data_IF_158292201053
#
_entry.id   IF_158292201053
#
_cell.length_a   1.000
_cell.length_b   1.000
_cell.length_c   1.000
_cell.angle_alpha   90.00
_cell.angle_beta   90.00
_cell.angle_gamma   90.00
#
_symmetry.space_group_name_H-M   'P 1'
#
loop_
_entity.id
_entity.type
_entity.pdbx_description
1 polymer ?
#
# COMPACT_ATOMS: atom_id res chain seq x y z
N UNK A 1 17.09 23.26 49.29
CA UNK A 1 16.72 21.84 48.72
C UNK A 1 15.65 22.61 47.27
N UNK A 2 16.63 22.42 46.21
CA UNK A 2 16.59 23.75 45.53
C UNK A 2 15.73 22.62 44.36
N UNK A 3 14.51 21.97 44.06
CA UNK A 3 13.76 21.11 43.12
C UNK A 3 13.91 21.27 41.94
N UNK A 4 14.49 22.28 41.16
CA UNK A 4 14.98 22.77 40.01
C UNK A 4 15.92 22.87 39.88
N UNK A 5 17.44 21.97 39.75
CA UNK A 5 18.90 22.11 39.53
C UNK A 5 18.52 21.58 37.52
N UNK A 6 19.41 22.30 36.73
CA UNK A 6 20.46 21.45 36.02
C UNK A 6 21.00 20.14 35.90
N UNK A 7 20.27 19.14 34.94
CA UNK A 7 20.66 17.68 34.97
C UNK A 7 21.81 17.71 34.21
N UNK A 8 21.14 18.01 32.64
CA UNK A 8 22.58 17.79 31.47
C UNK A 8 22.09 19.08 30.36
N UNK A 9 22.68 19.12 30.05
CA UNK A 9 22.69 19.99 28.49
C UNK A 9 23.18 19.48 27.26
N UNK A 10 22.09 19.84 26.03
CA UNK A 10 22.68 18.84 24.60
C UNK A 10 22.74 19.90 23.83
N UNK A 11 23.79 20.42 23.13
CA UNK A 11 23.99 21.12 21.35
C UNK A 11 23.15 20.68 20.47
N UNK A 12 22.38 21.67 20.04
CA UNK A 12 21.31 21.18 18.55
C UNK A 12 21.75 21.51 17.44
N UNK A 13 21.92 20.98 16.24
CA UNK A 13 22.47 21.55 15.27
C UNK A 13 21.47 22.49 14.28
N UNK A 14 20.24 22.53 14.70
CA UNK A 14 19.23 23.06 14.45
C UNK A 14 17.92 23.42 16.06
N UNK A 15 17.06 24.22 15.62
CA UNK A 15 16.42 24.79 16.41
C UNK A 15 15.35 23.89 17.33
N UNK A 16 15.14 22.79 18.15
CA UNK A 16 13.84 21.63 18.15
C UNK A 16 12.52 22.41 18.33
N UNK A 17 12.01 21.76 17.49
CA UNK A 17 10.44 21.92 17.49
C UNK A 17 9.88 21.22 18.27
N UNK A 18 10.03 20.33 18.49
CA UNK A 18 8.97 19.18 20.07
C UNK A 18 9.83 18.18 20.54
N UNK A 19 9.33 17.63 21.55
CA UNK A 19 10.21 17.06 22.45
C UNK A 19 9.63 15.62 22.76
N UNK A 20 9.68 14.21 23.01
CA UNK A 20 9.35 13.37 23.45
C UNK A 20 10.14 12.18 24.05
N UNK A 21 9.72 11.86 25.51
CA UNK A 21 10.69 10.86 25.95
C UNK A 21 9.44 9.70 26.27
N UNK A 22 9.80 8.71 25.62
CA UNK A 22 9.42 7.70 25.45
C UNK A 22 10.25 6.28 26.37
N UNK A 23 9.88 5.28 26.88
CA UNK A 23 10.33 3.91 27.28
C UNK A 23 10.33 2.99 26.19
N UNK A 24 11.12 2.20 25.14
CA UNK A 24 10.78 1.41 24.76
C UNK A 24 11.48 0.24 24.76
N UNK A 25 11.33 -0.99 24.68
CA UNK A 25 11.82 -2.36 24.75
C UNK A 25 11.64 -2.88 26.25
N UNK A 26 10.77 -2.43 26.90
CA UNK A 26 10.45 -3.27 27.95
C UNK A 26 9.96 -4.39 27.23
N UNK A 27 10.20 -5.62 27.75
CA UNK A 27 9.25 -7.08 27.05
C UNK A 27 7.86 -7.04 27.83
N UNK A 28 7.24 -7.87 27.33
CA UNK A 28 6.12 -8.53 27.95
C UNK A 28 6.40 -8.98 29.60
N UNK A 29 7.37 -9.58 30.08
CA UNK A 29 7.42 -9.84 31.42
C UNK A 29 7.84 -8.46 32.27
N UNK A 30 6.93 -8.18 32.80
CA UNK A 30 7.07 -7.13 34.15
C UNK A 30 8.80 -6.81 34.91
N UNK A 31 10.05 -7.88 34.17
CA UNK A 31 10.69 -7.53 34.90
C UNK A 31 12.07 -6.93 34.32
N UNK A 32 11.72 -6.67 32.97
CA UNK A 32 12.35 -5.84 32.16
C UNK A 32 12.50 -4.38 31.91
N UNK A 33 13.02 -3.65 32.76
CA UNK A 33 12.90 -2.42 32.34
C UNK A 33 13.00 -1.90 31.31
N UNK A 34 12.87 -1.15 30.49
CA UNK A 34 12.67 -0.25 28.90
C UNK A 34 13.79 0.72 29.08
N UNK A 35 14.43 1.41 28.25
CA UNK A 35 15.21 2.09 28.04
C UNK A 35 14.82 3.41 27.69
N UNK A 36 14.84 4.17 28.14
CA UNK A 36 14.50 4.97 28.24
C UNK A 36 14.93 6.46 27.03
N UNK A 37 14.26 6.60 26.14
CA UNK A 37 14.74 7.39 24.82
C UNK A 37 13.80 8.74 25.04
N UNK A 38 15.23 10.08 24.92
CA UNK A 38 14.62 11.47 24.48
C UNK A 38 14.54 11.35 22.38
N UNK A 39 13.55 11.54 22.11
CA UNK A 39 13.21 12.38 20.91
C UNK A 39 12.93 13.27 20.84
N UNK A 40 13.94 14.13 19.98
CA UNK A 40 13.91 15.74 19.59
C UNK A 40 13.91 15.93 18.09
N UNK A 41 12.52 16.75 17.78
CA UNK A 41 12.35 16.58 16.74
C UNK A 41 12.92 18.40 16.02
N UNK A 42 13.45 18.57 15.04
CA UNK A 42 13.72 19.71 14.75
C UNK A 42 13.27 20.39 13.95
N UNK A 43 13.11 21.76 13.49
CA UNK A 43 12.77 22.64 12.42
C UNK A 43 13.10 22.04 11.12
N UNK A 44 14.26 21.63 11.08
CA UNK A 44 14.96 21.55 9.32
C UNK A 44 14.76 20.07 9.33
N UNK A 45 13.60 19.12 10.06
CA UNK A 45 13.22 18.28 9.41
C UNK A 45 13.63 16.96 9.43
N UNK A 46 14.73 17.15 10.74
CA UNK A 46 16.15 16.02 11.20
C UNK A 46 15.21 15.55 12.49
N UNK A 47 15.23 14.10 12.90
CA UNK A 47 14.69 13.76 14.21
C UNK A 47 15.81 13.28 14.89
N UNK A 48 16.13 13.96 16.26
CA UNK A 48 17.57 13.01 17.02
C UNK A 48 16.18 11.86 18.09
N UNK A 49 17.30 10.68 18.12
CA UNK A 49 16.97 10.26 19.08
C UNK A 49 17.96 9.66 20.08
N UNK A 50 18.11 10.29 21.38
CA UNK A 50 19.42 10.14 22.33
C UNK A 50 18.63 9.09 23.63
N UNK A 51 19.90 8.24 23.84
CA UNK A 51 19.55 7.54 25.26
C UNK A 51 19.64 8.16 26.30
N UNK A 52 18.25 8.01 27.26
CA UNK A 52 18.33 9.02 28.45
C UNK A 52 18.50 8.03 29.99
N UNK A 53 19.48 8.24 30.53
CA UNK A 53 19.95 7.81 31.86
C UNK A 53 18.88 8.02 32.96
N UNK A 54 17.63 7.67 33.51
CA UNK A 54 17.17 8.06 34.69
C UNK A 54 17.53 8.41 35.99
N UNK A 55 18.75 8.25 35.99
CA UNK A 55 19.60 8.29 37.79
C UNK A 55 20.69 9.91 37.40
N UNK A 56 21.19 10.00 36.22
CA UNK A 56 21.90 10.43 36.07
C UNK A 56 21.17 11.74 35.21
N UNK A 57 20.46 11.39 35.05
CA UNK A 57 20.31 12.23 33.29
C UNK A 57 21.16 12.63 32.28
N UNK A 58 21.99 11.89 32.10
CA UNK A 58 22.67 11.59 31.26
C UNK A 58 22.16 11.58 29.60
N UNK A 59 22.67 11.67 28.80
CA UNK A 59 22.69 11.81 27.26
C UNK A 59 23.25 11.19 26.25
N UNK A 60 23.25 10.02 25.65
CA UNK A 60 23.76 8.99 25.15
C UNK A 60 23.81 8.65 24.14
N UNK A 61 24.42 8.13 23.07
CA UNK A 61 23.87 7.18 21.93
C UNK A 61 22.70 8.16 21.26
N UNK A 62 23.29 9.24 20.69
CA UNK A 62 22.41 10.39 19.99
C UNK A 62 22.46 9.50 18.20
N UNK A 63 21.05 8.76 17.79
CA UNK A 63 21.19 8.50 16.06
C UNK A 63 20.40 9.59 15.92
N UNK A 64 20.43 10.20 14.47
CA UNK A 64 20.02 11.18 13.80
C UNK A 64 19.68 10.73 12.31
N UNK A 65 18.30 10.91 11.82
CA UNK A 65 17.46 10.56 10.62
C UNK A 65 16.90 11.66 10.09
N UNK A 66 16.97 12.22 8.86
CA UNK A 66 16.69 13.13 7.91
C UNK A 66 14.97 12.36 7.67
N UNK A 67 13.67 12.99 8.14
CA UNK A 67 11.90 12.25 7.78
C UNK A 67 11.76 13.64 6.43
N UNK A 68 12.00 14.34 6.52
CA UNK A 68 11.27 15.51 5.83
C UNK A 68 11.61 17.19 5.21
N UNK A 69 10.91 17.54 4.57
CA UNK A 69 11.50 19.29 4.73
C UNK A 69 11.12 19.70 5.82
N UNK A 70 9.34 19.70 6.15
CA UNK A 70 9.25 20.17 7.64
C UNK A 70 9.17 20.12 8.81
N UNK A 71 9.22 20.96 9.58
CA UNK A 71 9.61 20.78 10.86
C UNK A 71 9.16 19.29 11.67
N UNK A 72 10.12 18.39 12.53
CA UNK A 72 9.35 17.30 13.54
C UNK A 72 8.81 17.74 14.28
N UNK A 73 7.25 16.85 14.21
CA UNK A 73 6.69 17.29 15.71
C UNK A 73 6.34 15.33 16.30
N UNK A 74 6.34 15.28 17.57
CA UNK A 74 6.57 13.80 17.99
C UNK A 74 5.26 13.86 19.00
N UNK A 75 5.03 12.89 19.01
CA UNK A 75 3.52 12.08 19.65
C UNK A 75 3.77 11.01 20.14
N UNK A 76 3.85 10.66 21.49
CA UNK A 76 3.34 9.65 21.92
C UNK A 76 2.24 9.12 21.63
N UNK A 77 2.29 7.46 21.03
CA UNK A 77 1.22 6.53 21.17
C UNK A 77 1.66 5.53 21.24
N UNK A 78 0.34 3.96 21.61
CA UNK A 78 0.39 3.28 21.99
C UNK A 78 0.31 2.09 20.73
N UNK A 79 1.12 1.29 20.84
CA UNK A 79 1.07 0.42 19.61
C UNK A 79 1.83 -1.33 20.10
N UNK A 80 0.47 -2.31 19.69
CA UNK A 80 0.63 -3.65 20.60
C UNK A 80 1.07 -3.72 22.12
N UNK A 81 0.33 -2.84 23.14
CA UNK A 81 0.51 -3.32 23.96
C UNK A 81 1.62 -2.09 24.59
N UNK A 82 3.04 -1.62 24.00
CA UNK A 82 3.98 -0.80 23.93
C UNK A 82 3.74 0.91 23.45
N UNK A 83 5.11 1.43 24.07
CA UNK A 83 5.04 2.64 23.63
C UNK A 83 5.76 2.90 22.48
N UNK A 84 5.05 3.48 21.41
CA UNK A 84 6.13 4.22 19.85
C UNK A 84 5.95 5.43 20.20
N UNK A 85 6.57 6.02 18.71
CA UNK A 85 6.53 7.46 18.95
C UNK A 85 6.29 7.82 17.14
N UNK A 86 5.19 8.71 17.31
CA UNK A 86 4.87 9.32 15.73
C UNK A 86 5.54 10.10 15.93
N UNK A 87 6.28 10.34 14.21
CA UNK A 87 7.20 11.64 14.34
C UNK A 87 6.75 12.22 12.83
N UNK A 88 5.81 13.06 12.56
CA UNK A 88 4.95 13.74 11.83
C UNK A 88 6.29 15.14 11.03
N UNK A 89 6.27 15.04 9.82
CA UNK A 89 7.16 15.83 9.08
C UNK A 89 7.15 15.98 7.41
N UNK A 90 7.02 15.89 6.50
CA UNK A 90 6.48 15.68 5.50
C UNK A 90 5.88 14.52 5.36
N UNK A 91 6.26 13.58 5.50
CA UNK A 91 5.42 12.14 5.67
C UNK A 91 5.09 11.92 6.81
N UNK A 92 4.58 10.80 7.61
CA UNK A 92 4.53 10.41 9.15
C UNK A 92 5.56 9.14 9.26
N UNK A 93 6.15 9.50 10.04
CA UNK A 93 7.43 7.93 10.44
C UNK A 93 6.85 7.71 11.82
N UNK A 94 6.88 6.06 11.82
CA UNK A 94 6.44 5.50 13.37
C UNK A 94 7.97 4.85 13.76
N UNK A 95 7.89 5.25 14.94
CA UNK A 95 9.54 4.91 15.48
C UNK A 95 8.82 3.94 16.80
N UNK A 96 9.30 2.90 16.94
CA UNK A 96 8.73 1.71 17.53
C UNK A 96 9.84 0.23 17.89
N UNK A 97 10.24 -0.15 18.52
CA UNK A 97 10.58 -1.17 19.35
C UNK A 97 10.01 -2.45 19.25
N UNK A 98 10.77 -3.26 18.16
CA UNK A 98 10.04 -4.61 17.96
C UNK A 98 11.05 -5.76 17.91
N UNK A 99 11.36 -7.31 18.34
CA UNK A 99 12.14 -8.05 18.61
C UNK A 99 13.38 -7.65 18.92
N UNK A 100 13.50 -6.39 20.82
CA UNK A 100 14.64 -5.64 20.58
C UNK A 100 14.95 -5.21 19.74
N UNK A 101 15.14 -4.80 18.41
CA UNK A 101 15.05 -4.02 17.37
C UNK A 101 14.52 -2.63 17.11
N UNK A 102 14.95 -1.42 17.17
CA UNK A 102 14.07 -0.61 16.81
C UNK A 102 13.83 -0.21 15.64
N UNK A 103 12.88 0.09 14.87
CA UNK A 103 12.37 0.49 13.57
C UNK A 103 11.94 1.71 13.62
N UNK A 104 12.35 2.50 12.53
CA UNK A 104 11.60 3.80 11.96
C UNK A 104 11.30 3.51 10.37
N UNK A 105 9.72 3.16 9.96
CA UNK A 105 8.95 3.32 8.85
C UNK A 105 8.36 3.75 9.07
N UNK A 106 8.08 4.66 7.46
CA UNK A 106 7.27 5.41 6.89
C UNK A 106 5.75 5.12 7.01
N UNK A 107 4.88 5.57 7.15
CA UNK A 107 3.24 5.30 7.19
C UNK A 107 2.92 5.85 5.65
N UNK A 108 2.41 4.58 5.06
CA UNK A 108 2.44 4.81 2.99
C UNK A 108 0.42 5.65 3.59
N UNK A 109 0.53 7.34 3.96
CA UNK A 109 -0.64 7.62 4.60
C UNK A 109 -0.12 9.29 3.63
N UNK A 110 -0.87 10.30 3.71
CA UNK A 110 -0.67 11.34 3.23
C UNK A 110 -0.12 12.38 4.47
N UNK A 111 0.30 13.13 4.44
CA UNK A 111 1.08 14.25 5.58
C UNK A 111 -0.08 14.74 6.78
N UNK A 112 -0.10 14.37 7.95
CA UNK A 112 -0.36 14.61 8.67
C UNK A 112 -0.12 15.72 9.87
N UNK A 113 -0.86 16.81 10.27
CA UNK A 113 -0.40 17.89 10.70
C UNK A 113 -0.07 17.42 12.71
N UNK A 114 -1.01 16.70 13.34
CA UNK A 114 -1.20 16.55 14.71
C UNK A 114 -1.82 15.22 14.85
N UNK A 115 -1.44 14.51 16.09
CA UNK A 115 -1.64 13.18 16.06
C UNK A 115 -2.37 12.93 17.78
N UNK A 116 -2.57 11.83 18.01
CA UNK A 116 -2.95 11.24 19.43
C UNK A 116 -3.17 10.04 19.24
N UNK A 117 -3.09 9.18 20.31
CA UNK A 117 -3.53 8.25 20.93
C UNK A 117 -5.00 8.37 21.01
N UNK A 118 -5.52 6.85 20.91
CA UNK A 118 -7.11 6.97 20.91
C UNK A 118 -7.53 5.23 20.89
N UNK A 119 -8.32 5.56 21.82
CA UNK A 119 -8.89 3.88 22.13
C UNK A 119 -10.13 3.86 22.21
N UNK A 120 -11.36 2.83 21.48
CA UNK A 120 -12.74 2.80 21.66
C UNK A 120 -12.76 1.23 21.38
N UNK A 121 -14.04 0.93 21.87
CA UNK A 121 -14.66 -0.90 21.54
C UNK A 121 -14.71 -1.42 19.94
N UNK A 122 -14.54 -0.07 19.15
CA UNK A 122 -14.74 -0.86 17.35
C UNK A 122 -12.63 -0.46 16.95
N UNK A 123 -12.39 0.43 18.04
CA UNK A 123 -10.56 0.45 17.63
C UNK A 123 -9.90 0.66 19.14
N UNK A 124 -9.38 -0.60 19.47
CA UNK A 124 -8.68 -0.91 21.18
C UNK A 124 -7.56 -0.05 20.99
N UNK A 125 -6.60 -0.15 19.91
CA UNK A 125 -5.58 0.85 19.52
C UNK A 125 -5.41 1.61 18.40
N UNK A 126 -5.90 2.61 18.17
CA UNK A 126 -5.73 3.71 17.14
C UNK A 126 -4.95 4.86 17.52
N UNK A 127 -5.40 5.70 16.41
CA UNK A 127 -4.26 7.05 16.28
C UNK A 127 -5.76 8.12 15.91
N UNK A 128 -5.84 9.09 16.37
CA UNK A 128 -6.83 10.38 16.29
C UNK A 128 -5.58 10.84 15.34
N UNK A 129 -5.50 11.52 14.37
CA UNK A 129 -5.06 12.28 13.48
C UNK A 129 -5.66 13.69 13.07
N UNK A 130 -5.21 15.02 12.72
CA UNK A 130 -5.28 15.80 11.47
C UNK A 130 -5.30 16.16 10.49
N UNK A 131 -5.54 15.83 9.46
CA UNK A 131 -4.91 16.22 8.08
C UNK A 131 -5.61 17.39 7.42
N UNK A 132 -4.95 18.52 7.38
CA UNK A 132 -5.31 19.67 6.85
C UNK A 132 -6.91 20.14 7.33
N UNK A 133 -8.00 19.69 6.66
CA UNK A 133 -9.29 20.25 7.16
C UNK A 133 -10.47 18.70 7.80
N UNK A 134 -9.38 17.65 7.71
CA UNK A 134 -9.83 16.43 8.12
C UNK A 134 -9.33 15.64 9.14
N UNK A 135 -10.33 15.16 9.73
CA UNK A 135 -10.05 14.54 11.34
C UNK A 135 -10.13 12.94 10.60
N UNK A 136 -9.13 12.50 11.30
CA UNK A 136 -9.44 10.86 10.60
C UNK A 136 -8.98 10.19 11.86
N UNK A 137 -9.57 8.86 11.96
CA UNK A 137 -9.22 7.89 13.11
C UNK A 137 -8.24 6.48 12.34
N UNK A 138 -7.24 6.36 12.33
CA UNK A 138 -6.26 5.42 11.92
C UNK A 138 -6.10 4.17 12.87
N UNK A 139 -6.28 3.33 12.54
CA UNK A 139 -6.11 1.77 13.26
C UNK A 139 -4.42 1.02 12.65
N UNK A 140 -3.49 0.97 12.92
CA UNK A 140 -1.96 0.29 12.51
C UNK A 140 -2.17 -1.24 13.21
N UNK A 141 -2.65 -2.07 12.08
CA UNK A 141 -3.06 -3.42 12.39
C UNK A 141 -1.45 -4.34 11.42
N UNK A 142 -0.79 -4.37 10.73
CA UNK A 142 0.24 -5.10 10.47
C UNK A 142 1.42 -4.69 10.51
N UNK A 143 1.98 -4.50 12.47
CA UNK A 143 3.53 -3.99 12.14
C UNK A 143 4.44 -4.96 11.76
N UNK A 144 5.61 -4.61 10.96
CA UNK A 144 6.53 -5.46 10.35
C UNK A 144 6.54 -5.10 8.97
N UNK A 145 5.16 -5.27 8.20
CA UNK A 145 5.83 -5.25 7.06
C UNK A 145 5.53 -4.23 6.29
N UNK A 146 6.96 -3.99 6.12
CA UNK A 146 7.50 -2.32 5.41
C UNK A 146 6.94 -1.96 4.62
N UNK A 147 5.75 -2.95 3.06
CA UNK A 147 5.79 -2.07 1.99
C UNK A 147 4.04 -2.40 1.96
N UNK A 148 3.30 -1.14 1.91
CA UNK A 148 2.23 -1.43 1.67
C UNK A 148 1.97 -1.64 -0.12
N UNK A 149 0.79 -2.18 -0.15
CA UNK A 149 0.73 -2.40 -1.54
C UNK A 149 -1.33 -1.92 -2.40
N UNK A 150 -1.14 -1.68 -3.08
CA UNK A 150 -2.57 -1.27 -3.63
C UNK A 150 -2.61 -2.15 -4.71
N UNK A 151 -3.49 -3.13 -5.31
CA UNK A 151 -3.21 -3.88 -6.55
C UNK A 151 -4.37 -3.11 -7.76
N UNK A 152 -4.16 -3.01 -8.55
CA UNK A 152 -5.19 -2.86 -9.61
C UNK A 152 -5.52 -3.77 -10.89
N UNK A 153 -6.30 -4.42 -11.47
CA UNK A 153 -6.33 -5.77 -11.22
C UNK A 153 -6.12 -5.75 -12.92
N UNK A 154 -5.45 -6.66 -13.74
CA UNK A 154 -5.64 -6.39 -15.00
C UNK A 154 -5.99 -7.83 -15.75
N UNK A 155 -6.55 -7.73 -16.77
CA UNK A 155 -6.63 -8.75 -18.03
C UNK A 155 -5.99 -9.87 -18.27
N UNK A 156 -5.08 -9.46 -18.83
CA UNK A 156 -3.54 -10.82 -18.74
C UNK A 156 -2.80 -10.61 -18.43
N UNK A 157 -1.84 -11.57 -18.30
CA UNK A 157 -0.22 -11.59 -17.15
C UNK A 157 0.63 -9.87 -17.90
N UNK A 158 0.79 -9.67 -17.28
CA UNK A 158 1.65 -7.99 -18.14
C UNK A 158 2.69 -9.01 -18.14
N UNK A 159 3.57 -8.13 -19.08
CA UNK A 159 5.31 -8.04 -19.35
C UNK A 159 5.80 -7.55 -18.96
N UNK A 160 5.62 -5.99 -19.56
CA UNK A 160 6.25 -4.85 -19.45
C UNK A 160 5.23 -3.74 -19.26
N UNK A 161 5.89 -2.70 -19.03
CA UNK A 161 5.13 -1.11 -18.68
C UNK A 161 6.71 0.14 -18.60
N UNK A 162 5.88 0.75 -19.18
CA UNK A 162 6.91 1.93 -19.30
C UNK A 162 6.16 3.27 -18.51
N UNK A 163 6.84 4.14 -18.17
CA UNK A 163 6.07 5.37 -17.92
C UNK A 163 6.11 6.73 -18.83
N UNK A 164 4.94 6.82 -18.74
CA UNK A 164 4.67 8.19 -19.80
C UNK A 164 5.54 9.47 -18.88
N UNK A 165 6.14 10.03 -19.55
CA UNK A 165 7.48 11.57 -18.75
C UNK A 165 6.21 12.43 -18.16
N UNK A 166 5.21 13.29 -19.41
CA UNK A 166 4.45 14.03 -19.04
C UNK A 166 3.28 13.68 -18.29
N UNK A 167 3.01 12.70 -18.03
CA UNK A 167 1.58 12.12 -17.54
C UNK A 167 1.98 11.62 -16.31
N UNK A 168 2.75 10.93 -15.84
CA UNK A 168 3.34 9.43 -15.10
C UNK A 168 2.28 8.59 -15.39
N UNK A 169 1.62 8.75 -15.93
CA UNK A 169 0.81 7.31 -16.75
C UNK A 169 1.40 6.16 -16.85
N UNK A 170 0.82 4.98 -16.68
CA UNK A 170 1.60 3.72 -17.54
C UNK A 170 0.81 3.13 -18.60
N UNK A 171 1.95 2.57 -19.28
CA UNK A 171 1.30 2.19 -20.46
C UNK A 171 2.07 0.41 -20.28
N UNK A 172 0.83 -0.28 -19.72
CA UNK A 172 0.73 -1.53 -19.53
C UNK A 172 0.70 -2.71 -20.61
N UNK A 173 1.78 -3.85 -21.17
CA UNK A 173 2.04 -4.65 -22.18
C UNK A 173 1.09 -6.24 -21.66
N UNK A 174 0.29 -6.50 -21.98
CA UNK A 174 -0.67 -7.51 -21.21
C UNK A 174 -0.45 -8.59 -22.56
N UNK A 175 -0.08 -9.90 -22.48
CA UNK A 175 0.15 -10.95 -23.12
C UNK A 175 -0.06 -12.33 -22.70
N UNK A 176 -1.01 -13.11 -22.91
CA UNK A 176 -1.36 -14.45 -22.54
C UNK A 176 -1.46 -15.42 -23.44
N UNK A 177 -0.72 -16.33 -23.19
CA UNK A 177 -0.72 -17.89 -24.24
C UNK A 177 -1.51 -18.87 -23.73
N UNK A 178 -2.54 -19.70 -24.60
CA UNK A 178 -3.25 -20.13 -24.61
C UNK A 178 -4.72 -19.29 -24.30
N UNK A 179 -4.91 -18.12 -24.62
CA UNK A 179 -5.78 -17.58 -24.54
C UNK A 179 -6.74 -16.74 -25.43
N UNK A 180 -8.11 -17.03 -25.84
CA UNK A 180 -8.84 -16.03 -26.29
C UNK A 180 -8.87 -14.36 -26.21
N UNK A 181 -9.10 -13.97 -27.29
CA UNK A 181 -9.53 -12.50 -27.32
C UNK A 181 -10.89 -12.43 -26.81
N UNK A 182 -11.37 -10.90 -26.28
CA UNK A 182 -12.86 -10.62 -25.83
C UNK A 182 -13.52 -11.52 -27.26
N UNK A 183 -13.14 -11.12 -28.62
CA UNK A 183 -13.67 -10.83 -29.90
C UNK A 183 -14.02 -12.38 -29.82
N UNK A 184 -13.02 -12.75 -30.32
CA UNK A 184 -12.84 -14.63 -30.08
C UNK A 184 -13.54 -15.31 -29.54
N UNK A 185 -13.47 -14.74 -28.37
CA UNK A 185 -14.34 -15.53 -26.79
C UNK A 185 -15.86 -15.42 -28.01
N UNK A 186 -16.42 -14.16 -27.76
CA UNK A 186 -17.72 -13.82 -28.00
C UNK A 186 -18.11 -14.43 -29.46
N UNK A 187 -17.07 -14.29 -30.40
CA UNK A 187 -17.79 -15.01 -31.98
C UNK A 187 -17.37 -16.81 -31.34
N UNK A 188 -16.92 -17.36 -30.37
CA UNK A 188 -17.43 -18.93 -29.92
C UNK A 188 -18.54 -19.17 -29.12
N UNK A 189 -18.66 -18.21 -28.29
CA UNK A 189 -19.84 -18.30 -27.71
C UNK A 189 -21.20 -18.45 -28.22
N UNK A 190 -21.12 -17.63 -29.03
CA UNK A 190 -22.07 -17.66 -30.41
C UNK A 190 -21.96 -19.10 -31.08
N UNK A 191 -20.90 -19.07 -31.78
CA UNK A 191 -21.32 -20.58 -32.22
C UNK A 191 -21.70 -22.15 -31.25
N UNK A 192 -21.16 -21.86 -30.36
CA UNK A 192 -21.31 -22.93 -29.64
C UNK A 192 -23.04 -23.13 -29.01
N UNK A 193 -23.56 -21.89 -29.12
CA UNK A 193 -25.10 -21.59 -28.67
C UNK A 193 -25.72 -22.29 -29.82
N UNK A 194 -25.32 -22.16 -31.11
CA UNK A 194 -25.74 -22.65 -32.50
C UNK A 194 -25.45 -23.65 -32.73
N UNK A 195 -24.15 -24.36 -32.27
CA UNK A 195 -24.23 -25.98 -32.38
C UNK A 195 -25.04 -26.85 -31.13
N UNK A 196 -25.53 -25.64 -30.48
CA UNK A 196 -26.71 -26.28 -28.13
C UNK A 196 -27.80 -26.47 -29.53
N UNK A 197 -28.09 -25.64 -30.51
CA UNK A 197 -29.21 -25.47 -31.22
C UNK A 197 -29.96 -26.47 -32.21
N UNK A 198 -28.44 -26.74 -33.24
CA UNK A 198 -28.69 -27.58 -34.22
C UNK A 198 -28.45 -28.76 -33.86
N UNK A 199 -27.96 -29.39 -32.40
CA UNK A 199 -27.34 -31.04 -32.02
C UNK A 199 -29.15 -31.15 -31.29
N UNK A 200 -30.12 -30.51 -31.08
CA UNK A 200 -31.24 -30.54 -30.53
C UNK A 200 -32.42 -31.46 -30.99
N UNK A 201 -33.10 -32.62 -30.69
CA UNK A 201 -33.78 -33.29 -31.75
C UNK A 201 -34.99 -32.07 -31.66
N UNK A 202 -36.06 -32.71 -32.41
CA UNK A 202 -37.36 -31.91 -32.36
C UNK A 202 -38.09 -31.84 -31.33
N UNK A 203 -37.91 -32.65 -30.28
CA UNK A 203 -38.44 -32.83 -28.83
C UNK A 203 -38.39 -32.02 -27.84
N UNK A 204 -36.70 -31.65 -28.50
CA UNK A 204 -35.97 -30.62 -27.29
C UNK A 204 -35.04 -29.23 -27.45
N UNK A 205 -36.19 -29.04 -28.58
CA UNK A 205 -35.60 -27.65 -29.52
C UNK A 205 -36.15 -26.43 -28.72
N UNK A 206 -36.95 -26.35 -28.30
CA UNK A 206 -37.72 -25.30 -26.47
C UNK A 206 -36.00 -24.87 -25.89
N UNK A 207 -35.99 -26.17 -25.23
CA UNK A 207 -35.29 -26.44 -24.30
C UNK A 207 -34.03 -25.78 -24.09
N UNK A 208 -33.79 -26.31 -25.81
CA UNK A 208 -32.18 -25.84 -26.35
C UNK A 208 -32.08 -24.48 -26.58
N UNK A 209 -33.04 -23.61 -27.05
CA UNK A 209 -32.89 -22.25 -27.16
C UNK A 209 -33.00 -21.57 -25.81
N UNK A 210 -33.37 -22.18 -25.07
CA UNK A 210 -33.78 -22.03 -23.35
C UNK A 210 -32.39 -21.87 -22.75
N UNK A 211 -31.65 -22.55 -22.89
CA UNK A 211 -30.13 -23.10 -22.43
C UNK A 211 -28.82 -22.13 -23.38
N UNK A 212 -29.39 -22.13 -24.59
CA UNK A 212 -28.30 -21.13 -25.45
C UNK A 212 -28.81 -20.07 -25.25
N UNK A 213 -29.70 -19.00 -24.59
CA UNK A 213 -30.13 -17.81 -24.06
C UNK A 213 -29.75 -17.77 -23.08
N UNK A 214 -29.37 -18.75 -21.86
CA UNK A 214 -28.91 -18.23 -20.63
C UNK A 214 -27.72 -18.23 -20.61
N UNK A 215 -26.99 -19.19 -21.41
CA UNK A 215 -25.65 -19.77 -21.96
C UNK A 215 -24.95 -18.31 -22.81
N UNK A 216 -25.53 -17.34 -23.07
CA UNK A 216 -25.31 -15.94 -23.97
C UNK A 216 -25.49 -14.92 -23.17
N UNK A 217 -26.32 -15.24 -22.40
CA UNK A 217 -26.53 -14.10 -21.10
C UNK A 217 -25.77 -14.08 -19.60
N UNK A 218 -25.35 -15.30 -19.23
CA UNK A 218 -24.34 -15.46 -18.33
C UNK A 218 -22.93 -15.45 -19.21
N UNK A 219 -22.06 -14.39 -18.47
CA UNK A 219 -21.35 -14.22 -18.51
C UNK A 219 -20.39 -14.19 -16.86
N UNK A 220 -19.31 -15.51 -16.59
CA UNK A 220 -18.86 -16.49 -15.51
C UNK A 220 -17.82 -15.11 -15.13
N UNK A 221 -17.46 -14.38 -14.30
CA UNK A 221 -16.44 -14.11 -13.77
C UNK A 221 -15.17 -15.00 -13.91
N UNK A 222 -14.09 -14.55 -14.63
CA UNK A 222 -13.33 -15.08 -15.13
C UNK A 222 -12.27 -15.35 -14.14
N UNK A 223 -12.36 -14.33 -13.33
CA UNK A 223 -11.29 -14.00 -11.97
C UNK A 223 -11.30 -15.33 -11.12
N UNK A 224 -12.92 -15.78 -10.85
CA UNK A 224 -13.18 -16.69 -9.91
C UNK A 224 -13.19 -18.20 -10.83
N UNK A 225 -13.97 -17.94 -11.95
CA UNK A 225 -14.08 -19.65 -12.99
C UNK A 225 -12.39 -19.91 -13.58
N UNK A 226 -11.59 -18.85 -13.82
CA UNK A 226 -10.29 -19.09 -14.70
C UNK A 226 -10.61 -18.55 -16.06
N UNK A 227 -9.89 -18.18 -17.10
CA UNK A 227 -9.92 -17.67 -18.55
C UNK A 227 -10.60 -19.35 -19.30
N UNK A 228 -11.31 -18.85 -20.26
CA UNK A 228 -11.25 -19.98 -20.88
C UNK A 228 -9.83 -19.82 -21.68
N UNK A 229 -9.25 -21.57 -21.80
CA UNK A 229 -7.89 -22.31 -22.43
C UNK A 229 -8.34 -22.21 -23.72
N UNK A 230 -7.81 -21.63 -24.62
CA UNK A 230 -7.95 -21.32 -26.36
C UNK A 230 -7.47 -23.14 -27.29
N UNK A 231 -6.07 -23.74 -26.68
CA UNK A 231 -5.23 -24.40 -27.45
C UNK A 231 -4.01 -24.38 -27.53
N UNK A 232 -3.18 -24.89 -27.73
CA UNK A 232 -1.50 -24.50 -28.35
C UNK A 232 -2.18 -23.83 -29.37
N UNK A 233 -0.66 -22.95 -29.54
CA UNK A 233 -0.82 -21.68 -30.42
C UNK A 233 -1.73 -20.50 -30.44
N UNK A 234 -2.34 -20.58 -29.16
CA UNK A 234 -3.39 -19.44 -29.41
C UNK A 234 -2.85 -18.21 -28.26
N UNK A 235 -3.16 -16.98 -29.23
CA UNK A 235 -2.41 -15.82 -28.50
C UNK A 235 -3.22 -14.95 -28.00
N UNK A 236 -3.58 -14.10 -26.90
CA UNK A 236 -4.63 -12.86 -26.91
C UNK A 236 -3.23 -11.66 -26.24
N UNK A 237 -3.30 -10.66 -26.79
CA UNK A 237 -2.38 -9.52 -26.20
C UNK A 237 -3.26 -7.75 -26.14
N UNK A 238 -3.36 -7.41 -25.19
CA UNK A 238 -3.43 -5.78 -25.24
C UNK A 238 -2.61 -5.10 -24.58
N UNK A 239 -2.55 -4.01 -25.07
CA UNK A 239 -1.89 -2.51 -24.43
C UNK A 239 -2.83 -1.75 -23.68
N UNK A 240 -2.48 -1.39 -22.61
CA UNK A 240 -3.73 -0.53 -21.65
C UNK A 240 -2.23 0.45 -20.91
N UNK A 241 -3.12 1.88 -20.93
CA UNK A 241 -3.01 3.10 -20.88
C UNK A 241 -3.61 2.96 -19.05
N UNK A 242 -2.41 3.16 -17.85
CA UNK A 242 -3.13 3.40 -16.39
C UNK A 242 -2.85 4.24 -15.56
N UNK A 243 -3.50 5.18 -14.75
CA UNK A 243 -2.93 5.98 -13.96
C UNK A 243 -2.67 5.29 -13.03
N UNK A 244 -1.34 5.03 -12.56
CA UNK A 244 -0.99 4.46 -11.38
C UNK A 244 -1.18 5.02 -10.23
N UNK A 245 -2.10 6.18 -9.68
CA UNK A 245 -2.52 6.73 -8.47
C UNK A 245 -3.97 6.48 -8.54
N UNK A 246 -4.80 6.92 -8.74
CA UNK A 246 -6.13 5.94 -8.92
C UNK A 246 -6.22 5.03 -9.49
N UNK A 247 -6.01 4.02 -10.20
CA UNK A 247 -6.08 2.59 -10.98
C UNK A 247 -7.01 3.14 -12.07
N UNK A 248 -7.16 3.89 -12.27
CA UNK A 248 -8.21 4.22 -13.56
C UNK A 248 -7.10 4.17 -14.63
N UNK A 249 -8.70 3.02 -15.52
CA UNK A 249 -7.64 3.03 -17.22
C UNK A 249 -8.47 3.69 -18.16
N UNK A 250 -7.52 5.05 -18.35
CA UNK A 250 -7.72 5.53 -19.53
C UNK A 250 -8.25 4.68 -20.92
N UNK A 251 -7.22 3.87 -21.79
CA UNK A 251 -6.95 3.01 -22.70
C UNK A 251 -7.35 1.88 -23.28
N UNK A 252 -7.66 1.34 -23.24
CA UNK A 252 -7.31 -0.56 -24.17
C UNK A 252 -7.52 -0.46 -25.72
N UNK A 253 -6.21 -1.08 -25.58
CA UNK A 253 -5.70 -1.38 -27.22
C UNK A 253 -5.34 -2.61 -27.17
N UNK A 254 -6.61 -3.67 -27.64
CA UNK A 254 -6.85 -4.64 -28.14
C UNK A 254 -6.08 -5.25 -29.30
N UNK A 255 -5.10 -6.13 -29.32
CA UNK A 255 -4.54 -7.04 -30.38
C UNK A 255 -5.48 -8.22 -30.89
N UNK A 256 -5.52 -7.95 -32.33
CA UNK A 256 -6.20 -9.34 -32.83
C UNK A 256 -5.35 -10.72 -32.37
N UNK A 257 -6.65 -11.10 -32.68
CA UNK A 257 -6.21 -13.28 -32.19
C UNK A 257 -4.39 -13.76 -32.79
N UNK A 258 -4.29 -13.92 -31.91
CA UNK A 258 -2.82 -14.62 -32.26
C UNK A 258 -1.86 -13.68 -32.51
N UNK A 259 -2.07 -12.34 -32.46
CA UNK A 259 -0.79 -11.11 -32.05
C UNK A 259 0.00 -11.14 -30.92
N UNK A 260 0.54 -11.84 -30.55
CA UNK A 260 1.27 -11.48 -29.08
C UNK A 260 2.86 -10.19 -28.73
N UNK A 261 2.25 -9.84 -28.08
CA UNK A 261 3.05 -7.95 -28.00
C UNK A 261 3.99 -9.08 -27.51
N UNK A 262 5.57 -8.42 -27.82
CA UNK A 262 6.52 -9.11 -26.85
C UNK A 262 7.56 -7.87 -26.23
N UNK A 263 6.90 -6.72 -26.79
CA UNK A 263 7.73 -5.05 -26.11
C UNK A 263 7.40 -4.14 -26.19
N UNK A 264 7.69 -3.08 -25.52
CA UNK A 264 7.12 -1.78 -25.49
C UNK A 264 8.23 -0.81 -25.24
N UNK A 265 8.47 0.33 -26.01
CA UNK A 265 9.10 1.50 -26.19
C UNK A 265 8.43 2.91 -26.09
N UNK A 266 8.64 3.59 -25.52
CA UNK A 266 8.59 5.01 -26.01
C UNK A 266 9.65 5.70 -26.08
N UNK A 267 9.67 6.41 -27.98
CA UNK A 267 10.76 7.19 -28.11
C UNK A 267 10.21 8.66 -28.77
N UNK A 268 10.77 9.52 -28.41
CA UNK A 268 10.72 10.83 -29.20
C UNK A 268 11.53 10.66 -30.29
N UNK A 269 11.16 11.23 -31.79
CA UNK A 269 11.91 11.03 -33.06
C UNK A 269 11.90 12.89 -33.11
#
# INVERSE_FOLDING_TARGET
>A
DDGLSPLSMQALPAAAESLCIVEMGAGEDDSARGTLYLNIGLTNGVLLRTVLDPVTGDLSDTRTRYLGSRPVKLFRIKMQGNQAVLAMSSRSWLSYSYQNRFHLTPLSYESLEFASGFSSEQCPEGIVAISSNTLRILALEKLGAVFNQVSFPVEYTPRKFIVHPESSNLIILETEHNAYTEETKRQRRIQMAEEMQEAAGEEEEELAKEMAQAFLNEDLPERVFSAPKAGAGMWASLLRLLDPVEGKTHLILRLEQNLAAVSVALVKF
#
